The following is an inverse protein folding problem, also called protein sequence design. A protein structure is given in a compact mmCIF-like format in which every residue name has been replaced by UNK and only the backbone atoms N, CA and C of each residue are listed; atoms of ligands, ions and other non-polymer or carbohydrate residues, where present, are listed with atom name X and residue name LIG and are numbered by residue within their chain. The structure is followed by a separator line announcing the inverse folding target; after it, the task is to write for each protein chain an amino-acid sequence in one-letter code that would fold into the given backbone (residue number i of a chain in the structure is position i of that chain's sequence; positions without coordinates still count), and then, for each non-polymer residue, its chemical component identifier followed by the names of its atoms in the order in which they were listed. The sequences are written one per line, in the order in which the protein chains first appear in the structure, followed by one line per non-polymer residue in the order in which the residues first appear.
data_IF_733410343923
#
_entry.id   IF_733410343923
#
_cell.length_a   1.000
_cell.length_b   1.000
_cell.length_c   1.000
_cell.angle_alpha   90.00
_cell.angle_beta   90.00
_cell.angle_gamma   90.00
#
_symmetry.space_group_name_H-M   'P 1'
#
loop_
_entity.id
_entity.type
_entity.pdbx_description
1 polymer ?
#
# COMPACT_ATOMS: atom_id res chain seq x y z
N UNK A 1 10.17 -45.77 29.22
CA UNK A 1 9.23 -45.87 27.81
C UNK A 1 8.36 -45.01 27.94
N UNK A 2 7.96 -43.81 26.98
CA UNK A 2 8.44 -43.25 25.92
C UNK A 2 8.43 -41.81 26.33
N UNK A 3 9.78 -41.05 25.72
CA UNK A 3 10.17 -39.56 25.52
C UNK A 3 9.74 -39.61 24.05
N UNK A 4 8.82 -38.69 23.78
CA UNK A 4 8.99 -37.44 23.11
C UNK A 4 8.15 -36.58 22.90
N UNK A 5 8.28 -35.10 23.00
CA UNK A 5 8.17 -33.50 22.49
C UNK A 5 7.72 -33.32 21.37
N UNK A 6 6.61 -32.54 21.20
CA UNK A 6 6.38 -32.13 19.81
C UNK A 6 5.07 -31.18 19.52
N UNK A 7 4.54 -29.97 19.40
CA UNK A 7 5.90 -28.93 18.42
C UNK A 7 4.47 -27.44 18.28
N UNK A 8 4.86 -26.88 19.39
CA UNK A 8 4.55 -25.17 19.23
C UNK A 8 4.34 -24.92 17.88
N UNK A 9 3.69 -24.96 17.43
CA UNK A 9 3.28 -23.94 15.95
C UNK A 9 2.90 -22.84 15.85
N UNK A 10 4.23 -21.81 16.20
CA UNK A 10 4.46 -20.08 16.51
C UNK A 10 3.64 -19.86 15.65
N UNK A 11 2.72 -18.77 16.14
CA UNK A 11 1.68 -17.77 15.57
C UNK A 11 3.01 -17.00 14.94
N UNK A 12 2.97 -16.58 13.33
CA UNK A 12 4.03 -15.85 12.91
C UNK A 12 3.61 -14.01 13.61
N UNK A 13 4.88 -13.79 14.32
CA UNK A 13 4.21 -12.35 15.18
C UNK A 13 3.28 -11.55 13.98
N UNK A 14 2.46 -11.01 13.87
CA UNK A 14 2.38 -9.53 13.66
C UNK A 14 3.30 -8.38 13.81
N UNK A 15 3.86 -7.79 12.87
CA UNK A 15 4.93 -6.85 13.00
C UNK A 15 4.25 -5.50 13.74
N UNK A 16 4.83 -5.08 14.71
CA UNK A 16 4.28 -4.04 14.96
C UNK A 16 4.73 -3.14 13.93
N UNK A 17 3.35 -2.46 13.92
CA UNK A 17 2.80 -1.09 13.47
C UNK A 17 3.89 -0.32 13.64
N UNK A 18 4.78 -0.16 13.07
CA UNK A 18 5.63 1.21 13.75
C UNK A 18 5.37 2.29 13.20
N UNK A 19 5.23 3.79 14.12
CA UNK A 19 4.37 4.79 13.86
C UNK A 19 4.19 5.51 12.01
N UNK A 20 3.09 5.89 12.19
CA UNK A 20 2.70 6.64 11.06
C UNK A 20 3.57 7.84 10.69
N UNK A 21 4.70 7.25 9.76
CA UNK A 21 5.55 8.15 9.40
C UNK A 21 4.64 9.59 8.64
N UNK A 22 4.42 10.28 9.28
CA UNK A 22 4.21 11.94 8.62
C UNK A 22 4.74 12.10 7.44
N UNK A 23 5.04 12.27 6.11
CA UNK A 23 5.32 11.89 5.03
C UNK A 23 6.15 13.18 5.08
N UNK A 24 7.71 12.64 5.90
CA UNK A 24 8.62 13.32 6.13
C UNK A 24 9.33 13.78 4.64
N UNK A 25 9.92 14.83 4.86
CA UNK A 25 10.62 15.86 4.00
C UNK A 25 11.56 15.17 2.60
N UNK A 26 11.46 13.42 2.92
CA UNK A 26 11.87 12.63 1.89
C UNK A 26 11.08 11.57 1.79
N UNK A 27 9.55 12.05 1.54
CA UNK A 27 8.78 10.91 0.53
C UNK A 27 8.15 11.89 -0.34
N UNK A 28 8.27 11.33 -1.64
CA UNK A 28 7.62 12.06 -2.86
C UNK A 28 6.10 11.73 -2.93
N UNK A 29 5.39 12.79 -3.01
CA UNK A 29 4.12 12.88 -3.21
C UNK A 29 3.71 12.69 -4.50
N UNK A 30 2.98 11.59 -5.52
CA UNK A 30 3.76 11.40 -7.09
C UNK A 30 2.31 11.56 -7.39
N UNK A 31 2.01 12.38 -8.10
CA UNK A 31 0.72 12.88 -9.22
C UNK A 31 0.91 11.65 -10.15
N UNK A 32 -0.58 11.07 -10.01
CA UNK A 32 -0.92 10.17 -11.01
C UNK A 32 -1.37 10.55 -12.40
N UNK A 33 -1.36 10.14 -13.72
CA UNK A 33 -2.31 10.69 -14.67
C UNK A 33 -3.63 10.55 -14.83
N UNK A 34 -4.38 9.96 -13.58
CA UNK A 34 -5.89 9.98 -13.70
C UNK A 34 -6.85 11.29 -13.33
N UNK A 35 -7.80 11.58 -14.02
CA UNK A 35 -9.00 12.77 -13.65
C UNK A 35 -8.46 13.48 -11.98
N UNK A 36 -8.42 14.24 -11.07
CA UNK A 36 -8.31 15.34 -10.23
C UNK A 36 -9.18 14.70 -9.35
N UNK A 37 -10.85 14.02 -9.40
CA UNK A 37 -11.43 13.35 -8.31
C UNK A 37 -10.89 12.21 -7.51
N UNK A 38 -10.26 11.29 -8.72
CA UNK A 38 -9.42 9.50 -8.43
C UNK A 38 -8.51 9.63 -7.90
N UNK A 39 -7.82 10.80 -6.87
CA UNK A 39 -6.24 11.28 -6.57
C UNK A 39 -6.17 11.82 -5.49
N UNK A 40 -5.27 11.07 -4.48
CA UNK A 40 -4.91 12.06 -3.22
C UNK A 40 -3.92 12.63 -3.94
N UNK A 41 -4.38 14.19 -3.67
CA UNK A 41 -3.78 15.24 -3.71
C UNK A 41 -3.24 16.32 -2.54
N UNK A 42 -4.14 16.36 -1.42
CA UNK A 42 -3.80 17.17 -0.60
C UNK A 42 -3.28 16.49 0.94
N UNK A 43 -1.96 16.69 1.25
CA UNK A 43 -1.41 16.44 2.45
C UNK A 43 -2.43 15.81 3.41
N UNK A 44 -3.52 16.70 3.58
CA UNK A 44 -4.44 16.58 4.82
C UNK A 44 -5.07 15.23 4.59
N UNK A 45 -5.31 14.77 2.97
CA UNK A 45 -6.47 13.41 2.54
C UNK A 45 -5.55 12.48 3.09
N UNK A 46 -3.77 12.33 2.47
CA UNK A 46 -3.08 11.56 3.16
C UNK A 46 -2.75 11.19 4.43
N UNK A 47 -3.06 12.65 5.44
CA UNK A 47 -2.85 12.28 6.96
C UNK A 47 -4.59 11.56 7.70
N UNK A 48 -5.19 11.65 6.71
CA UNK A 48 -6.53 11.61 6.89
C UNK A 48 -6.43 9.35 6.89
N UNK A 49 -5.99 9.16 5.41
CA UNK A 49 -5.44 7.91 5.44
C UNK A 49 -4.75 7.50 6.55
N UNK A 50 -3.34 7.76 6.89
CA UNK A 50 -2.41 7.44 8.06
C UNK A 50 -3.05 7.46 9.45
N UNK A 51 -4.01 8.40 9.53
CA UNK A 51 -4.99 8.62 10.95
C UNK A 51 -5.46 7.61 11.39
N UNK A 52 -6.34 6.89 10.11
CA UNK A 52 -7.11 5.45 10.18
C UNK A 52 -6.62 4.39 10.73
N UNK A 53 -5.08 4.35 10.52
CA UNK A 53 -4.27 3.32 10.95
C UNK A 53 -4.49 1.79 10.52
N UNK A 54 -5.49 1.99 8.87
CA UNK A 54 -5.55 0.59 8.39
C UNK A 54 -4.26 0.39 7.69
N UNK A 55 -3.20 0.11 7.96
CA UNK A 55 -2.45 -0.69 6.51
C UNK A 55 -2.20 -2.55 6.74
N UNK A 56 -1.63 -2.34 5.56
CA UNK A 56 -1.14 -4.32 5.70
C UNK A 56 -0.09 -3.87 4.50
N UNK A 57 0.91 -4.63 4.84
CA UNK A 57 2.10 -4.69 4.08
C UNK A 57 3.01 -5.60 3.62
N UNK A 58 3.54 -6.10 2.52
CA UNK A 58 4.05 -7.49 2.06
C UNK A 58 5.46 -6.46 1.48
N UNK A 59 6.32 -8.33 0.97
CA UNK A 59 7.97 -7.66 1.28
C UNK A 59 8.30 -7.20 0.10
N UNK A 60 7.33 -6.31 -1.12
CA UNK A 60 7.20 -5.11 -1.86
C UNK A 60 6.86 -4.19 -1.67
N UNK A 61 5.55 -3.66 -1.18
CA UNK A 61 5.13 -2.44 -0.96
C UNK A 61 4.37 -2.46 0.18
N UNK A 62 4.00 -1.58 0.97
CA UNK A 62 2.88 -0.99 2.63
C UNK A 62 1.57 -0.20 1.31
N UNK A 63 0.30 -1.08 1.63
CA UNK A 63 -0.79 -0.57 1.50
C UNK A 63 -1.79 0.58 2.50
N UNK A 64 -2.30 1.61 2.54
CA UNK A 64 -2.62 2.26 3.50
C UNK A 64 -4.43 2.22 2.73
N UNK A 65 -5.20 1.78 3.87
CA UNK A 65 -6.51 1.86 2.87
C UNK A 65 -7.44 2.98 3.90
N UNK A 66 -8.34 3.55 3.36
CA UNK A 66 -9.42 3.97 4.18
C UNK A 66 -11.29 4.00 3.59
N UNK A 67 -11.61 3.92 4.32
CA UNK A 67 -13.15 3.81 3.64
C UNK A 67 -13.38 5.28 3.60
N UNK A 68 -13.46 5.73 2.00
CA UNK A 68 -14.00 6.91 1.59
C UNK A 68 -15.91 6.79 1.25
N UNK A 69 -16.26 8.39 1.78
CA UNK A 69 -17.89 8.39 1.58
C UNK A 69 -18.05 8.55 0.26
N UNK A 70 -17.38 8.58 -0.94
CA UNK A 70 -17.11 8.83 -2.63
C UNK A 70 -17.39 7.44 -2.75
N UNK A 71 -18.59 7.36 -3.96
CA UNK A 71 -18.67 6.08 -4.92
C UNK A 71 -17.36 5.75 -5.40
N UNK A 72 -16.36 6.07 -5.40
CA UNK A 72 -14.99 5.66 -6.48
C UNK A 72 -13.96 5.66 -5.50
N UNK A 73 -12.78 4.82 -5.84
CA UNK A 73 -11.28 4.31 -5.22
C UNK A 73 -10.81 5.79 -5.85
N UNK A 74 -9.74 6.26 -4.88
CA UNK A 74 -8.61 7.06 -4.56
C UNK A 74 -7.14 6.60 -4.67
N UNK A 75 -6.81 6.76 -5.51
CA UNK A 75 -4.87 6.45 -5.38
C UNK A 75 -3.96 7.68 -4.99
N UNK A 76 -3.46 7.13 -3.76
CA UNK A 76 -2.39 8.16 -3.38
C UNK A 76 -0.90 7.38 -3.51
N UNK A 77 -0.39 8.10 -4.63
CA UNK A 77 1.33 7.15 -4.37
C UNK A 77 2.55 8.64 -3.95
N UNK A 78 2.94 7.29 -3.17
CA UNK A 78 3.62 7.85 -1.93
C UNK A 78 5.62 7.11 -2.32
N UNK A 79 6.29 7.70 -2.66
CA UNK A 79 7.79 6.83 -3.11
C UNK A 79 8.86 7.69 -2.33
N UNK A 80 9.23 6.69 -0.98
CA UNK A 80 9.79 7.74 -0.52
C UNK A 80 11.42 7.71 -1.47
N UNK A 81 12.12 8.53 -0.93
CA UNK A 81 13.47 9.09 -1.98
C UNK A 81 14.66 7.75 -1.53
N UNK A 82 14.44 7.11 -0.34
CA UNK A 82 15.40 5.91 -0.48
C UNK A 82 14.96 4.67 -1.14
N UNK A 83 14.12 4.42 -1.99
CA UNK A 83 13.82 3.56 -2.71
C UNK A 83 14.99 3.37 -4.10
N UNK A 84 15.59 4.55 -4.36
CA UNK A 84 16.91 4.52 -5.11
C UNK A 84 16.50 5.86 -6.13
N UNK A 85 17.41 5.57 -7.79
CA UNK A 85 17.46 6.73 -8.65
C UNK A 85 16.16 6.81 -9.18
N UNK A 86 16.30 7.74 -9.90
CA UNK A 86 15.31 8.69 -11.22
C UNK A 86 14.35 7.78 -11.71
N UNK A 87 15.16 6.62 -12.33
CA UNK A 87 15.11 5.70 -13.08
C UNK A 87 13.94 4.75 -11.88
N UNK A 88 14.44 4.07 -11.20
CA UNK A 88 13.30 3.26 -10.06
C UNK A 88 12.14 4.18 -9.78
N UNK A 89 12.66 5.10 -8.92
CA UNK A 89 11.29 6.12 -8.91
C UNK A 89 10.19 6.00 -10.30
N UNK A 90 9.98 6.15 -11.25
CA UNK A 90 10.07 6.60 -12.32
C UNK A 90 9.23 5.05 -13.16
N UNK A 91 10.03 3.99 -12.73
CA UNK A 91 9.26 2.74 -12.70
C UNK A 91 8.29 1.79 -11.91
N UNK A 92 8.51 2.50 -10.86
CA UNK A 92 7.44 2.30 -9.43
C UNK A 92 6.27 3.03 -9.79
N UNK A 93 6.93 4.30 -9.66
CA UNK A 93 5.21 5.35 -10.02
C UNK A 93 4.47 4.76 -11.38
N UNK A 94 5.37 4.04 -12.69
CA UNK A 94 4.63 3.51 -13.96
C UNK A 94 3.56 2.15 -13.68
N UNK A 95 4.57 1.17 -12.73
CA UNK A 95 3.59 -0.15 -12.31
C UNK A 95 2.83 0.04 -11.17
N UNK A 96 2.48 1.23 -10.29
CA UNK A 96 1.62 1.06 -9.12
C UNK A 96 0.69 1.80 -9.72
N UNK A 97 0.77 2.20 -11.18
CA UNK A 97 -0.30 3.71 -11.71
C UNK A 97 -1.42 2.46 -13.26
N UNK A 98 -0.08 1.47 -13.47
CA UNK A 98 -1.03 0.17 -14.57
C UNK A 98 -1.19 -0.66 -13.22
N UNK A 99 -0.19 -1.38 -12.74
CA UNK A 99 -1.29 -2.04 -11.67
C UNK A 99 -2.90 -1.89 -11.46
N UNK A 100 -3.08 -0.87 -10.58
CA UNK A 100 -4.06 -0.07 -10.61
C UNK A 100 -5.16 0.85 -11.54
N UNK A 101 -4.75 0.61 -12.73
CA UNK A 101 -5.29 0.66 -13.60
C UNK A 101 -6.32 -0.64 -13.99
N UNK A 102 -5.33 -1.92 -14.30
CA UNK A 102 -5.64 -2.87 -14.33
C UNK A 102 -6.53 -3.09 -13.00
N UNK A 103 -6.36 -3.29 -11.87
CA UNK A 103 -7.09 -3.81 -10.60
C UNK A 103 -8.55 -2.87 -10.60
N UNK A 104 -8.87 -1.59 -11.18
CA UNK A 104 -10.32 -1.22 -11.17
C UNK A 104 -10.93 -1.64 -10.51
N UNK A 105 -11.33 -2.83 -11.27
CA UNK A 105 -12.53 -3.86 -11.52
C UNK A 105 -12.34 -4.83 -10.52
N UNK A 106 -11.50 -4.62 -9.57
CA UNK A 106 -11.23 -6.00 -8.55
C UNK A 106 -11.47 -5.08 -7.29
N UNK A 107 -11.24 -3.94 -7.29
CA UNK A 107 -11.18 -2.98 -6.30
C UNK A 107 -12.34 -2.46 -5.55
N UNK A 108 -12.14 -2.42 -4.01
CA UNK A 108 -13.48 -2.27 -3.57
C UNK A 108 -13.83 -0.36 -3.61
N UNK A 109 -15.12 0.13 -4.02
CA UNK A 109 -15.17 1.15 -4.40
C UNK A 109 -15.22 1.85 -3.17
N UNK A 110 -15.20 3.32 -3.37
CA UNK A 110 -15.30 3.88 -1.98
C UNK A 110 -14.05 3.60 -1.17
N UNK A 111 -12.59 3.46 -1.14
CA UNK A 111 -11.48 3.60 -0.51
C UNK A 111 -10.49 4.54 -1.28
N UNK A 112 -9.83 5.12 0.14
CA UNK A 112 -8.53 5.58 -0.34
C UNK A 112 -7.64 4.70 -0.46
N UNK A 113 -6.78 4.67 -1.31
CA UNK A 113 -5.50 3.69 -1.41
C UNK A 113 -4.16 4.64 -1.35
N UNK A 114 -3.05 4.53 -0.43
CA UNK A 114 -2.01 5.09 -0.04
C UNK A 114 -1.09 4.13 -0.43
N UNK A 115 -0.17 3.84 -1.33
CA UNK A 115 1.10 2.87 -1.98
C UNK A 115 2.24 3.18 -1.45
N UNK A 116 2.70 2.96 -0.78
CA UNK A 116 4.34 2.76 -0.40
C UNK A 116 5.17 2.00 -0.84
N UNK A 117 6.30 1.86 -1.54
CA UNK A 117 6.84 0.84 -1.99
C UNK A 117 8.10 0.77 -1.03
N UNK A 118 8.76 -0.27 -0.74
CA UNK A 118 9.94 -0.50 -0.07
C UNK A 118 11.13 -0.36 -0.84
N UNK A 119 11.94 0.43 -0.18
CA UNK A 119 13.51 -0.10 -0.06
C UNK A 119 13.86 -0.55 -0.97
N UNK A 120 14.52 -0.91 -1.78
CA UNK A 120 15.42 -2.31 -2.12
C UNK A 120 14.62 -3.42 -2.73
N UNK A 121 13.63 -2.97 -3.36
CA UNK A 121 12.42 -4.21 -3.98
C UNK A 121 12.29 -3.29 -5.35
N UNK A 122 12.55 -4.18 -7.05
CA UNK A 122 12.07 -4.17 -7.40
C UNK A 122 10.93 -4.26 -8.58
N UNK A 123 10.33 -3.06 -8.83
CA UNK A 123 8.70 -3.28 -9.52
C UNK A 123 8.55 -4.48 -10.44
N UNK A 124 8.02 -5.11 -10.32
CA UNK A 124 7.59 -6.33 -11.32
C UNK A 124 6.79 -6.04 -11.41
N UNK A 125 6.00 -6.08 -12.70
CA UNK A 125 4.15 -5.32 -12.96
C UNK A 125 3.38 -7.05 -12.39
N UNK A 126 3.65 -8.33 -12.77
CA UNK A 126 2.62 -8.93 -12.22
C UNK A 126 2.80 -9.27 -10.53
N UNK A 127 3.73 -8.99 -10.18
CA UNK A 127 3.64 -9.12 -8.36
C UNK A 127 3.60 -7.69 -8.20
N UNK A 128 3.35 -6.41 -8.53
CA UNK A 128 2.48 -5.24 -7.72
C UNK A 128 1.61 -5.54 -7.91
N UNK A 129 0.65 -5.88 -8.99
CA UNK A 129 -0.51 -6.23 -9.11
C UNK A 129 -1.12 -6.95 -8.46
N UNK A 130 -0.63 -8.52 -8.53
CA UNK A 130 -0.96 -9.18 -7.42
C UNK A 130 -1.10 -8.96 -5.64
N UNK A 131 0.30 -8.25 -5.42
CA UNK A 131 0.71 -7.75 -3.95
C UNK A 131 -1.06 -6.30 -4.03
N UNK A 132 -1.06 -5.99 -4.76
CA UNK A 132 -1.91 -4.42 -4.61
C UNK A 132 -3.51 -4.96 -4.23
N UNK A 133 -3.87 -6.23 -5.56
CA UNK A 133 -4.51 -6.33 -5.24
C UNK A 133 -5.53 -7.24 -3.74
N UNK A 134 -4.40 -8.10 -3.21
CA UNK A 134 -4.42 -8.99 -2.16
C UNK A 134 -4.42 -8.07 -1.05
N UNK A 135 -3.52 -7.16 -1.18
CA UNK A 135 -3.44 -5.82 0.05
C UNK A 135 -4.69 -5.42 0.01
N UNK A 136 -5.49 -4.77 -1.13
CA UNK A 136 -6.75 -4.02 -0.83
C UNK A 136 -8.12 -5.14 -0.44
N UNK A 137 -7.98 -6.56 -0.43
CA UNK A 137 -9.03 -7.52 -0.13
C UNK A 137 -8.51 -7.42 1.30
N UNK A 138 -7.50 -7.78 1.64
CA UNK A 138 -6.96 -7.91 3.14
C UNK A 138 -7.66 -6.66 3.99
N UNK A 139 -7.37 -5.36 3.14
CA UNK A 139 -7.88 -4.13 3.71
C UNK A 139 -9.58 -3.73 4.05
N UNK A 140 -10.14 -4.72 2.61
CA UNK A 140 -11.68 -3.97 2.81
C UNK A 140 -12.14 -5.47 3.85
N UNK A 141 -11.64 -6.60 4.47
CA UNK A 141 -12.38 -7.64 4.91
C UNK A 141 -11.93 -6.99 6.58
N UNK A 142 -11.34 -6.02 6.97
CA UNK A 142 -10.91 -5.50 8.17
C UNK A 142 -10.13 -6.67 8.98
N UNK A 143 -9.38 -6.07 10.44
CA UNK A 143 -8.46 -6.73 10.86
C UNK A 143 -9.86 -7.66 11.78
N UNK A 144 -9.83 -8.81 11.80
CA UNK A 144 -9.70 -10.07 12.85
C UNK A 144 -9.25 -9.96 13.74
#
# INVERSE_FOLDING_TARGET
MCRTTGRASRRPGRPRCGNPTRPGRDQVVVNARFPKNRRLLKSAEFERVFQRRRSQSDGLLVLYGSANELGYSRLGLVVSKRIGGAVERSRWKRCLREAFRLAQHELPQGMDFVALPRAGSSPTMPRVQESLVRLARRLQRGPR
#
